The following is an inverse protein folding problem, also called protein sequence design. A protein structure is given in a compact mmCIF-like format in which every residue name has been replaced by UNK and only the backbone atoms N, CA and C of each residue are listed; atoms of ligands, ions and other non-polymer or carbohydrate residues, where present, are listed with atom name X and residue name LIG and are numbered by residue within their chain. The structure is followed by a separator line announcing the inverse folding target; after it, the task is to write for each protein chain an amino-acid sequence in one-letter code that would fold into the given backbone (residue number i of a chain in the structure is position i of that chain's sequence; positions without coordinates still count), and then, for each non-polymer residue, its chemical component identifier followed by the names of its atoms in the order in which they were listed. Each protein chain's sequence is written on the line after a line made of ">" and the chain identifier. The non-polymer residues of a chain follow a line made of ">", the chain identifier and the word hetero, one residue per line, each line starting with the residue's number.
data_IF_052083802345
#
_entry.id   IF_052083802345
#
_cell.length_a   1.000
_cell.length_b   1.000
_cell.length_c   1.000
_cell.angle_alpha   90.00
_cell.angle_beta   90.00
_cell.angle_gamma   90.00
#
_symmetry.space_group_name_H-M   'P 1'
#
loop_
_entity.id
_entity.type
_entity.pdbx_description
1 polymer ?
#
# COMPACT_ATOMS: atom_id res chain seq x y z
N UNK A 1 9.06 0.88 -2.04
CA UNK A 1 8.82 0.95 -0.75
C UNK A 1 9.91 1.82 -0.69
N UNK A 2 9.17 3.19 0.95
CA UNK A 2 10.56 4.01 1.37
C UNK A 2 11.24 3.52 2.23
N UNK A 3 12.10 4.10 2.89
CA UNK A 3 12.96 3.50 3.68
C UNK A 3 13.57 4.43 4.71
N UNK A 4 14.13 4.74 5.34
CA UNK A 4 14.01 3.01 6.72
C UNK A 4 12.26 2.72 6.78
N UNK A 5 12.09 1.56 7.03
CA UNK A 5 10.82 1.20 7.40
C UNK A 5 10.16 2.04 8.07
N UNK A 6 10.91 2.49 9.48
CA UNK A 6 9.80 3.47 10.42
C UNK A 6 10.63 4.64 10.52
N UNK A 7 10.01 5.74 10.89
CA UNK A 7 11.55 6.78 11.73
C UNK A 7 11.44 8.02 10.93
N UNK A 8 10.84 8.45 9.93
CA UNK A 8 10.50 9.08 8.88
C UNK A 8 9.77 10.04 9.26
N UNK A 9 9.34 11.32 9.25
CA UNK A 9 8.67 12.59 9.50
C UNK A 9 8.24 12.50 8.30
N UNK A 10 6.73 13.43 7.86
CA UNK A 10 5.64 13.75 6.54
C UNK A 10 6.40 13.99 5.73
N UNK A 11 7.56 15.09 5.96
CA UNK A 11 7.86 15.99 5.38
C UNK A 11 9.07 15.09 4.36
N UNK A 12 10.39 14.43 5.13
CA UNK A 12 11.03 13.74 4.53
C UNK A 12 10.35 12.53 3.53
N UNK A 13 9.22 11.98 3.99
CA UNK A 13 8.97 10.82 3.42
C UNK A 13 8.19 11.46 2.06
N UNK A 14 7.62 12.66 2.33
CA UNK A 14 7.16 13.34 0.63
C UNK A 14 8.71 13.41 0.17
N UNK A 15 9.73 13.94 0.83
CA UNK A 15 11.22 14.16 -0.23
C UNK A 15 11.59 12.71 -0.91
N UNK A 16 11.16 11.74 -0.56
CA UNK A 16 11.94 10.35 -1.05
C UNK A 16 11.19 9.92 -2.10
N UNK A 17 9.55 10.50 -1.73
CA UNK A 17 8.49 10.14 -2.77
C UNK A 17 8.46 10.36 -4.02
N UNK A 18 9.38 12.01 -3.83
CA UNK A 18 9.29 12.75 -5.34
C UNK A 18 10.83 12.46 -5.86
N UNK A 19 12.03 12.48 -5.01
CA UNK A 19 12.97 12.41 -5.91
C UNK A 19 12.93 10.59 -6.47
N UNK A 20 12.34 9.53 -5.97
CA UNK A 20 12.28 8.35 -6.36
C UNK A 20 11.49 8.65 -7.91
N UNK A 21 10.04 9.21 -7.93
CA UNK A 21 9.41 9.25 -8.77
C UNK A 21 10.04 9.70 -9.91
N UNK A 22 10.59 11.27 -9.53
CA UNK A 22 11.31 11.71 -10.73
C UNK A 22 12.56 11.39 -11.48
N UNK A 23 13.09 10.00 -10.40
CA UNK A 23 13.83 9.51 -10.72
C UNK A 23 13.70 7.97 -12.30
N UNK A 24 12.13 8.13 -12.37
CA UNK A 24 11.89 7.12 -13.21
C UNK A 24 10.94 6.09 -12.39
N UNK A 25 10.86 5.98 -11.41
CA UNK A 25 9.94 5.16 -10.60
C UNK A 25 8.40 5.18 -11.05
N UNK A 26 7.75 4.39 -11.41
CA UNK A 26 6.33 4.88 -11.76
C UNK A 26 5.27 4.56 -10.85
N UNK A 27 5.74 3.95 -9.52
CA UNK A 27 5.00 4.39 -7.82
C UNK A 27 6.20 4.32 -7.06
N UNK A 28 5.78 4.65 -6.19
CA UNK A 28 6.41 4.39 -4.80
C UNK A 28 5.45 3.86 -3.91
N UNK A 29 6.22 3.33 -2.17
CA UNK A 29 4.82 2.62 -1.50
C UNK A 29 5.23 2.95 -0.38
N UNK A 30 4.22 2.98 0.59
CA UNK A 30 4.21 3.25 2.50
C UNK A 30 4.75 1.87 2.76
N UNK A 31 5.58 1.05 3.72
CA UNK A 31 5.87 0.21 4.22
C UNK A 31 5.04 -0.35 4.69
N UNK A 32 4.77 -1.55 4.76
CA UNK A 32 3.67 -2.22 5.82
C UNK A 32 3.32 -2.17 7.08
N UNK A 33 4.32 -1.74 7.65
CA UNK A 33 4.48 -1.49 9.00
C UNK A 33 4.10 0.60 9.06
N UNK A 34 4.01 1.45 8.28
CA UNK A 34 3.74 3.02 8.07
C UNK A 34 2.42 2.96 7.95
N UNK A 35 1.50 3.11 9.29
CA UNK A 35 -0.07 4.08 9.40
C UNK A 35 -0.06 5.23 9.80
N UNK A 36 0.01 5.10 11.13
CA UNK A 36 -0.14 6.73 11.89
C UNK A 36 0.54 6.08 13.21
N UNK A 37 1.94 7.08 13.08
CA UNK A 37 2.86 6.33 14.49
C UNK A 37 2.88 7.77 14.91
N UNK A 38 3.85 8.29 16.25
CA UNK A 38 3.87 9.38 17.00
C UNK A 38 5.24 9.88 15.65
N UNK A 39 5.84 9.24 15.16
CA UNK A 39 6.74 10.23 14.43
C UNK A 39 6.41 11.01 13.49
N UNK A 40 5.55 10.00 12.78
CA UNK A 40 4.41 10.56 11.54
C UNK A 40 3.11 10.18 11.73
N UNK A 41 2.13 11.19 11.29
CA UNK A 41 0.82 10.73 11.59
C UNK A 41 0.29 10.48 9.96
N UNK A 42 -0.84 9.83 9.93
CA UNK A 42 -1.30 9.58 8.39
C UNK A 42 -1.53 10.69 7.56
N UNK A 43 -2.32 11.77 8.22
CA UNK A 43 -2.55 13.06 7.00
C UNK A 43 -1.64 13.86 6.78
N UNK A 44 -0.85 13.92 7.47
CA UNK A 44 0.66 14.71 7.09
C UNK A 44 1.26 13.40 5.92
N UNK A 45 1.27 12.72 6.18
CA UNK A 45 2.32 11.52 5.06
C UNK A 45 1.87 11.95 3.67
N UNK A 46 0.10 11.82 3.72
CA UNK A 46 -0.96 11.55 2.41
C UNK A 46 -0.33 13.33 2.16
N UNK A 47 -0.63 14.21 2.53
CA UNK A 47 -0.54 15.72 1.68
C UNK A 47 1.03 15.56 0.92
N UNK A 48 2.27 15.26 1.82
CA UNK A 48 3.35 15.63 1.53
C UNK A 48 4.07 14.60 0.50
N UNK A 49 3.19 13.12 0.21
CA UNK A 49 3.47 11.92 -0.54
C UNK A 49 2.52 12.85 -1.95
N UNK A 50 1.73 13.03 -1.95
CA UNK A 50 0.61 13.81 -3.15
C UNK A 50 1.57 15.13 -3.27
N UNK A 51 1.84 15.89 -2.85
CA UNK A 51 2.72 16.79 -3.44
C UNK A 51 3.96 16.68 -4.28
N UNK A 52 4.68 15.23 -3.87
CA UNK A 52 5.66 14.71 -4.60
C UNK A 52 5.53 13.94 -5.69
N UNK A 53 4.30 13.57 -5.52
CA UNK A 53 3.62 12.44 -6.98
C UNK A 53 3.15 13.42 -8.12
N UNK A 54 2.96 14.64 -7.32
CA UNK A 54 2.33 15.74 -8.81
C UNK A 54 3.49 16.27 -8.67
N UNK A 55 4.58 16.88 -8.33
CA UNK A 55 5.45 17.51 -8.19
C UNK A 55 6.41 16.73 -9.37
N UNK A 56 6.81 15.44 -9.39
CA UNK A 56 6.54 14.27 -10.29
C UNK A 56 6.56 13.88 -11.63
N UNK A 57 5.24 13.91 -11.79
CA UNK A 57 3.96 14.10 -12.54
C UNK A 57 4.40 15.46 -13.94
N UNK A 58 4.16 16.30 -13.17
CA UNK A 58 4.85 17.87 -14.02
C UNK A 58 5.85 17.83 -14.28
N UNK A 59 6.99 17.19 -13.63
CA UNK A 59 8.33 17.29 -13.93
C UNK A 59 8.47 15.93 -14.86
N UNK A 60 8.03 15.00 -15.45
CA UNK A 60 8.18 13.68 -16.34
C UNK A 60 7.25 13.89 -17.06
N UNK A 61 6.20 14.45 -17.02
CA UNK A 61 4.82 14.15 -18.25
C UNK A 61 4.09 13.09 -18.14
N UNK A 62 4.07 12.21 -16.96
CA UNK A 62 3.91 10.97 -16.55
C UNK A 62 3.23 10.76 -15.84
N UNK A 63 1.98 9.69 -15.56
CA UNK A 63 1.16 9.34 -14.52
C UNK A 63 2.09 9.00 -13.35
N UNK A 64 1.95 9.23 -11.97
CA UNK A 64 2.90 8.57 -10.78
C UNK A 64 1.77 8.38 -10.11
N UNK A 65 2.41 7.55 -8.78
CA UNK A 65 1.55 7.43 -7.89
C UNK A 65 2.52 6.48 -6.27
N UNK A 66 1.80 6.73 -5.51
CA UNK A 66 2.85 6.36 -4.22
C UNK A 66 1.19 5.81 -3.63
N UNK A 67 1.56 4.04 -3.24
CA UNK A 67 0.79 3.65 -2.92
C UNK A 67 0.21 3.80 -1.44
N UNK A 68 -0.80 4.64 -0.98
CA UNK A 68 -0.49 5.16 0.38
C UNK A 68 -1.60 3.78 1.44
N UNK A 69 -0.83 4.14 2.33
CA UNK A 69 -1.38 2.84 3.07
C UNK A 69 -2.50 3.30 4.56
N UNK A 70 -3.74 2.51 3.79
CA UNK A 70 -4.81 2.61 4.51
C UNK A 70 -5.44 1.65 5.61
N UNK A 71 -4.15 0.80 5.87
CA UNK A 71 -4.41 -0.03 6.99
C UNK A 71 -4.83 0.42 8.65
N UNK A 72 -5.67 0.26 9.35
CA UNK A 72 -6.20 0.73 10.20
C UNK A 72 -6.49 0.21 11.30
N UNK A 73 -7.14 0.37 12.85
CA UNK A 73 -6.95 -0.10 13.72
C UNK A 73 -9.10 -0.51 13.67
N UNK A 74 -9.95 -0.18 13.26
CA UNK A 74 -10.88 -0.41 12.79
C UNK A 74 -11.70 0.24 11.26
N UNK A 75 -12.81 -0.12 10.83
CA UNK A 75 -13.32 -0.35 9.13
C UNK A 75 -13.14 1.12 9.01
N UNK A 76 -13.77 2.51 10.51
CA UNK A 76 -14.41 3.47 10.45
C UNK A 76 -12.60 4.19 10.21
N UNK A 77 -11.55 3.50 10.67
CA UNK A 77 -10.41 4.97 10.46
C UNK A 77 -9.88 4.24 9.40
N UNK A 78 -10.05 3.28 8.73
CA UNK A 78 -9.76 2.61 6.86
C UNK A 78 -10.38 3.53 5.74
N UNK A 79 -11.34 3.73 6.17
CA UNK A 79 -12.72 4.31 5.34
C UNK A 79 -12.50 6.03 5.36
N UNK A 80 -11.89 6.57 6.81
CA UNK A 80 -11.41 8.08 6.73
C UNK A 80 -10.20 8.11 6.15
N UNK A 81 -9.29 7.37 6.13
CA UNK A 81 -8.09 7.31 5.36
C UNK A 81 -8.48 7.26 3.43
N UNK A 82 -9.21 5.84 3.11
CA UNK A 82 -9.29 6.36 1.52
C UNK A 82 -9.54 7.22 1.07
N UNK A 83 -10.86 7.79 1.67
CA UNK A 83 -11.96 9.28 1.33
C UNK A 83 -11.10 10.23 1.08
N UNK A 84 -9.75 10.12 2.01
CA UNK A 84 -8.99 11.32 2.15
C UNK A 84 -7.99 10.99 0.92
N UNK A 85 -7.25 10.03 0.64
CA UNK A 85 -6.73 9.62 -0.39
C UNK A 85 -7.32 9.90 -1.70
N UNK A 86 -8.55 9.83 -2.11
CA UNK A 86 -9.55 9.90 -3.03
C UNK A 86 -9.56 11.26 -2.86
N UNK A 87 -10.28 12.00 -1.92
CA UNK A 87 -10.01 13.32 -2.03
C UNK A 87 -8.90 14.24 -2.51
N UNK A 88 -7.76 13.86 -2.31
CA UNK A 88 -6.14 14.19 -3.00
C UNK A 88 -6.00 13.63 -4.22
N UNK A 89 -7.21 13.05 -4.81
CA UNK A 89 -6.58 12.33 -6.34
C UNK A 89 -5.53 11.67 -6.28
N UNK A 90 -5.05 10.93 -5.29
CA UNK A 90 -4.73 9.58 -5.70
C UNK A 90 -4.65 8.41 -6.67
N UNK A 91 -4.17 7.77 -6.92
CA UNK A 91 -4.57 7.07 -8.10
C UNK A 91 -4.73 5.58 -7.55
N UNK A 92 -4.38 5.32 -6.15
CA UNK A 92 -3.77 4.22 -5.60
C UNK A 92 -3.97 4.28 -4.20
N UNK A 93 -4.03 2.87 -3.46
CA UNK A 93 -4.26 2.95 -2.10
C UNK A 93 -3.40 1.38 -1.85
N UNK A 94 -3.11 1.26 -0.62
CA UNK A 94 -2.59 -0.17 -0.27
C UNK A 94 -3.40 -0.39 1.01
N UNK A 95 -3.51 -1.61 0.86
CA UNK A 95 -3.85 -2.53 2.42
C UNK A 95 -3.40 -3.59 2.88
N UNK A 96 -3.04 -4.09 4.12
CA UNK A 96 -2.16 -5.12 4.62
C UNK A 96 -3.63 -6.56 4.80
N UNK A 97 -2.62 -7.97 4.81
CA UNK A 97 -3.30 -8.90 5.13
C UNK A 97 -3.71 -9.20 6.14
N UNK A 98 -2.87 -8.31 6.96
CA UNK A 98 -3.31 -8.36 8.64
C UNK A 98 -4.92 -7.90 8.72
N UNK A 99 -4.71 -7.03 8.37
CA UNK A 99 -6.90 -6.55 8.41
C UNK A 99 -7.80 -7.12 8.46
N UNK A 100 -7.67 -8.55 7.72
CA UNK A 100 -8.35 -9.57 7.35
C UNK A 100 -9.20 -9.96 6.25
N UNK A 101 -9.90 -10.75 5.67
CA UNK A 101 -10.85 -10.98 4.72
C UNK A 101 -11.85 -10.31 4.67
N UNK A 102 -12.72 -9.66 5.83
CA UNK A 102 -14.02 -8.85 5.78
C UNK A 102 -13.54 -7.34 5.50
N UNK A 103 -12.59 -6.59 5.74
CA UNK A 103 -11.52 -5.66 5.87
C UNK A 103 -11.51 -5.74 4.13
N UNK A 104 -10.67 -6.14 3.64
CA UNK A 104 -10.01 -6.63 2.31
C UNK A 104 -11.14 -6.55 1.18
N UNK A 105 -12.28 -7.50 1.59
CA UNK A 105 -13.54 -6.91 0.33
C UNK A 105 -14.33 -5.83 0.86
N UNK A 106 -14.20 -4.98 1.76
CA UNK A 106 -14.50 -4.28 1.87
C UNK A 106 -14.32 -3.17 1.31
N UNK A 107 -12.71 -3.29 1.71
CA UNK A 107 -12.14 -2.26 0.59
C UNK A 107 -11.78 -2.47 -0.57
N UNK A 108 -11.89 -3.88 -1.46
CA UNK A 108 -11.81 -3.75 -2.72
C UNK A 108 -13.53 -3.45 -3.50
N UNK A 109 -14.72 -3.46 -2.73
CA UNK A 109 -15.77 -2.83 -3.08
C UNK A 109 -15.98 -1.23 -3.09
N UNK A 110 -14.70 -0.62 -2.22
CA UNK A 110 -15.16 0.55 -2.02
C UNK A 110 -14.50 1.16 -2.84
N UNK A 111 -12.96 0.22 -3.39
CA UNK A 111 -11.75 0.75 -4.13
C UNK A 111 -13.01 1.14 -5.67
N UNK A 112 -13.33 -0.19 -5.65
CA UNK A 112 -14.10 -0.25 -7.43
C UNK A 112 -15.60 1.03 -7.38
N UNK A 113 -16.25 1.50 -6.67
CA UNK A 113 -16.99 2.61 -6.42
C UNK A 113 -16.55 3.94 -6.47
N UNK A 114 -14.71 3.96 -6.18
CA UNK A 114 -13.97 5.19 -6.09
C UNK A 114 -13.05 5.26 -7.25
N UNK A 115 -13.21 4.61 -7.89
CA UNK A 115 -11.87 4.30 -9.02
C UNK A 115 -10.49 4.46 -8.87
N UNK A 116 -10.33 3.52 -7.66
CA UNK A 116 -9.30 3.38 -6.82
C UNK A 116 -8.60 2.19 -7.00
N UNK A 117 -7.52 2.04 -7.56
CA UNK A 117 -6.71 0.89 -7.55
C UNK A 117 -6.44 0.43 -6.28
N UNK A 118 -6.48 -0.51 -5.89
CA UNK A 118 -6.38 -1.41 -4.47
C UNK A 118 -4.81 -2.34 -4.61
N UNK A 119 -3.79 -1.77 -3.91
CA UNK A 119 -2.81 -3.02 -3.65
C UNK A 119 -2.78 -3.49 -2.98
N UNK A 120 -2.63 -5.30 -2.49
CA UNK A 120 -2.46 -5.77 -1.26
C UNK A 120 -0.55 -5.95 -0.87
N UNK A 121 -0.56 -6.34 0.64
CA UNK A 121 0.85 -6.39 0.73
C UNK A 121 0.65 -7.49 1.69
N UNK A 122 1.08 -9.21 1.75
CA UNK A 122 0.78 -9.90 2.42
C UNK A 122 1.37 -10.52 3.33
N UNK A 123 1.33 -9.38 4.47
CA UNK A 123 1.68 -8.89 5.80
C UNK A 123 1.17 -10.50 6.37
N UNK A 124 2.01 -10.96 7.31
CA UNK A 124 1.32 -12.03 7.59
C UNK A 124 1.00 -13.88 7.39
N UNK A 125 1.39 -13.47 5.94
CA UNK A 125 1.06 -14.99 4.77
C UNK A 125 2.36 -15.85 5.36
N UNK A 126 3.31 -15.58 5.73
CA UNK A 126 4.66 -16.95 5.84
C UNK A 126 4.10 -17.36 6.93
N UNK A 127 3.56 -16.69 7.81
CA UNK A 127 3.34 -17.92 8.99
C UNK A 127 2.61 -19.03 9.26
N UNK A 128 1.40 -19.14 7.98
CA UNK A 128 0.84 -20.39 7.68
C UNK A 128 1.29 -21.05 6.28
N UNK A 129 1.69 -20.19 5.19
CA UNK A 129 2.06 -20.26 3.86
C UNK A 129 3.85 -20.93 3.54
N UNK A 130 4.41 -21.09 5.36
CA UNK A 130 6.00 -21.06 4.88
C UNK A 130 6.13 -22.82 4.90
N UNK A 131 5.77 -23.36 5.60
CA UNK A 131 6.04 -24.94 5.71
C UNK A 131 5.14 -26.22 5.17
N UNK A 132 5.88 -27.20 4.18
CA UNK A 132 5.48 -27.84 3.48
C UNK A 132 4.51 -29.09 4.07
N UNK A 133 4.95 -29.41 5.34
CA UNK A 133 4.36 -29.97 6.35
C UNK A 133 2.91 -29.80 6.83
N UNK A 134 2.55 -28.55 6.98
CA UNK A 134 1.29 -27.34 7.50
C UNK A 134 1.21 -26.44 7.58
N UNK A 135 -0.39 -25.78 7.37
CA UNK A 135 -0.52 -24.30 6.75
C UNK A 135 -1.61 -24.63 5.81
N UNK A 136 -1.11 -23.59 5.05
CA UNK A 136 -2.01 -23.16 3.84
C UNK A 136 -1.08 -22.84 2.77
N UNK A 137 -0.94 -23.56 1.46
CA UNK A 137 -0.07 -22.95 0.75
C UNK A 137 -0.17 -21.77 -0.27
N UNK A 138 0.25 -21.06 -0.55
CA UNK A 138 0.61 -19.47 -0.74
C UNK A 138 -0.55 -19.14 -2.31
N UNK A 139 -0.79 -20.00 -3.00
CA UNK A 139 -1.57 -20.46 -3.96
C UNK A 139 -2.85 -20.06 -3.82
N UNK A 140 -3.20 -20.85 -3.09
CA UNK A 140 -4.98 -20.70 -2.17
C UNK A 140 -5.15 -19.51 -1.59
N UNK A 141 -4.45 -18.67 -0.88
CA UNK A 141 -4.34 -17.17 -0.81
C UNK A 141 -4.62 -16.32 -2.21
N UNK A 142 -3.92 -16.45 -3.41
CA UNK A 142 -3.91 -16.06 -4.52
C UNK A 142 -5.11 -16.03 -4.98
N UNK A 143 -5.78 -17.44 -5.00
CA UNK A 143 -6.99 -17.70 -5.01
C UNK A 143 -8.29 -16.75 -4.40
N UNK A 144 -8.20 -16.74 -3.46
CA UNK A 144 -9.07 -15.90 -2.27
C UNK A 144 -8.66 -14.81 -2.85
N UNK A 145 -7.31 -14.07 -2.94
CA UNK A 145 -7.07 -12.52 -2.76
C UNK A 145 -7.93 -12.30 -4.24
N UNK A 146 -7.55 -13.01 -5.36
CA UNK A 146 -8.31 -12.56 -6.74
C UNK A 146 -9.60 -12.35 -6.53
N UNK A 147 -10.64 -13.34 -6.16
CA UNK A 147 -12.11 -13.62 -5.72
C UNK A 147 -12.48 -11.98 -4.33
N UNK A 148 -11.19 -11.78 -3.94
CA UNK A 148 -11.48 -10.65 -3.11
C UNK A 148 -11.96 -9.11 -3.58
N UNK A 149 -11.00 -9.21 -4.63
CA UNK A 149 -11.17 -8.05 -5.65
C UNK A 149 -10.05 -7.27 -5.59
N UNK A 150 -8.38 -7.70 -5.04
CA UNK A 150 -7.73 -6.77 -5.13
C UNK A 150 -6.71 -6.51 -6.41
N UNK A 151 -6.19 -5.85 -6.52
CA UNK A 151 -5.32 -5.30 -7.90
C UNK A 151 -4.19 -5.99 -8.33
N UNK A 152 -3.52 -5.83 -7.14
CA UNK A 152 -2.12 -6.07 -6.77
C UNK A 152 -1.89 -6.82 -5.69
N UNK A 153 -1.07 -7.89 -5.65
CA UNK A 153 -0.38 -8.95 -4.75
C UNK A 153 0.97 -9.23 -4.83
N UNK A 154 1.26 -8.95 -3.43
CA UNK A 154 2.93 -9.39 -3.65
C UNK A 154 2.80 -11.39 -3.58
N UNK A 155 3.82 -11.23 -4.53
CA UNK A 155 3.70 -12.58 -5.22
C UNK A 155 5.25 -13.36 -5.17
N UNK A 156 6.21 -12.67 -4.62
CA UNK A 156 7.64 -13.19 -4.31
C UNK A 156 8.43 -12.83 -6.00
N UNK A 157 9.65 -13.17 -6.10
CA UNK A 157 10.69 -13.14 -6.66
C UNK A 157 11.75 -14.16 -6.99
N UNK A 158 11.57 -15.28 -6.38
CA UNK A 158 12.20 -16.09 -6.56
C UNK A 158 13.93 -15.62 -6.34
N UNK A 159 14.76 -14.73 -6.74
CA UNK A 159 15.57 -14.87 -6.49
C UNK A 159 16.24 -13.57 -5.56
N UNK A 160 15.07 -13.16 -4.91
CA UNK A 160 15.30 -12.17 -3.65
C UNK A 160 15.55 -13.06 -2.57
N UNK A 161 15.31 -11.89 -1.51
CA UNK A 161 15.85 -12.21 0.05
C UNK A 161 14.55 -12.76 0.73
N UNK A 162 13.66 -13.24 -0.09
CA UNK A 162 12.23 -13.81 0.50
C UNK A 162 12.30 -15.02 -0.39
N UNK A 163 11.83 -16.32 0.52
CA UNK A 163 11.64 -17.57 -0.09
C UNK A 163 10.52 -17.18 -0.93
N UNK A 164 10.58 -17.79 -2.22
CA UNK A 164 9.91 -17.53 -3.94
C UNK A 164 10.52 -19.12 -4.57
#
# INVERSE_FOLDING_TARGET
>A
TIKPKLGLSGKHYGRVVYEALKGGLDFTKDDENINSQPFMRWRDRYLFAMEGVNRASAATGEVKGHYLNVTAGTMEDMYERAEFARELGSVIIMVDLVAGYTAIQTMAKWARKNDMILHLHRAGNSTYARQKNHGMNFRVICKWMRMAGVDHLHAGTAVGKLEG
#
